data_IF_417067214381
#
_entry.id   IF_417067214381
#
_cell.length_a   1.000
_cell.length_b   1.000
_cell.length_c   1.000
_cell.angle_alpha   90.00
_cell.angle_beta   90.00
_cell.angle_gamma   90.00
#
_symmetry.space_group_name_H-M   'P 1'
#
loop_
_entity.id
_entity.type
_entity.pdbx_description
1 polymer ?
#
# COMPACT_ATOMS: atom_id res chain seq x y z
N UNK A 1 58.48 -9.54 -13.72
CA UNK A 1 57.87 -9.75 -12.29
C UNK A 1 57.28 -8.01 -11.75
N UNK A 2 56.64 -7.51 -11.83
CA UNK A 2 55.25 -7.70 -11.31
C UNK A 2 54.18 -6.68 -11.75
N UNK A 3 53.21 -7.66 -12.87
CA UNK A 3 52.04 -6.76 -13.22
C UNK A 3 50.91 -6.47 -12.18
N UNK A 4 50.68 -5.19 -11.91
CA UNK A 4 49.65 -4.87 -10.93
C UNK A 4 48.35 -4.40 -11.82
N UNK A 5 47.57 -5.51 -11.81
CA UNK A 5 46.06 -4.80 -12.10
C UNK A 5 45.26 -4.53 -11.41
N UNK A 6 45.04 -3.06 -11.35
CA UNK A 6 43.89 -2.46 -10.68
C UNK A 6 42.20 -2.86 -10.99
N UNK A 7 41.86 -4.21 -10.01
CA UNK A 7 40.55 -4.54 -10.57
C UNK A 7 39.47 -3.19 -9.78
N UNK A 8 38.11 -3.08 -10.81
CA UNK A 8 37.25 -2.21 -10.02
C UNK A 8 36.86 -2.77 -9.55
N UNK A 9 36.61 -1.78 -8.22
CA UNK A 9 35.76 -2.24 -6.96
C UNK A 9 34.11 -2.12 -7.17
N UNK A 10 33.26 -2.86 -7.95
CA UNK A 10 31.90 -2.82 -8.00
C UNK A 10 31.49 -2.90 -6.07
N UNK A 11 31.36 -1.54 -5.88
CA UNK A 11 30.13 -1.12 -4.98
C UNK A 11 29.16 -2.24 -4.62
N UNK A 12 29.31 -3.50 -4.15
CA UNK A 12 28.16 -4.10 -4.08
C UNK A 12 27.31 -3.29 -2.69
N UNK A 13 26.04 -2.39 -3.32
CA UNK A 13 24.84 -2.31 -2.20
C UNK A 13 24.27 -3.36 -1.98
N UNK A 14 24.73 -3.86 -0.66
CA UNK A 14 24.45 -4.57 0.67
C UNK A 14 22.79 -3.91 1.21
N UNK A 15 21.83 -4.12 -0.08
CA UNK A 15 20.55 -3.81 0.55
C UNK A 15 20.52 -4.98 2.06
N UNK A 16 20.52 -3.92 2.98
CA UNK A 16 19.65 -4.14 4.33
C UNK A 16 18.52 -4.75 3.77
N UNK A 17 18.11 -6.16 3.61
CA UNK A 17 16.40 -6.92 3.72
C UNK A 17 16.35 -5.97 5.07
N UNK A 18 15.25 -4.86 5.75
CA UNK A 18 14.35 -4.86 6.20
C UNK A 18 13.20 -5.17 5.71
N UNK A 19 13.32 -5.88 7.18
CA UNK A 19 12.60 -7.57 7.31
C UNK A 19 10.77 -7.08 6.37
N UNK A 20 11.33 -7.98 5.18
CA UNK A 20 9.24 -7.49 4.48
C UNK A 20 8.08 -7.65 5.47
N UNK A 21 7.60 -6.76 5.86
CA UNK A 21 6.45 -6.86 6.51
C UNK A 21 5.66 -7.25 5.60
N UNK A 22 5.00 -8.62 6.13
CA UNK A 22 3.94 -9.20 5.37
C UNK A 22 2.82 -8.05 4.37
N UNK A 23 2.50 -7.93 3.63
CA UNK A 23 1.77 -7.12 2.65
C UNK A 23 0.15 -7.73 2.30
N UNK A 24 -0.80 -6.86 3.06
CA UNK A 24 -2.08 -6.92 3.16
C UNK A 24 -2.41 -8.75 3.66
N UNK A 25 -2.22 -9.04 4.55
CA UNK A 25 -2.51 -9.65 5.49
C UNK A 25 -3.95 -9.45 6.57
N UNK A 26 -5.10 -10.63 6.64
CA UNK A 26 -6.04 -10.38 7.29
C UNK A 26 -5.48 -9.60 8.29
N UNK A 27 -6.28 -8.39 8.98
CA UNK A 27 -6.46 -8.08 9.84
C UNK A 27 -6.77 -8.67 11.28
N UNK A 28 -7.64 -9.75 10.97
CA UNK A 28 -8.19 -10.61 12.01
C UNK A 28 -6.89 -11.47 12.79
N UNK A 29 -6.01 -11.49 13.60
CA UNK A 29 -4.91 -11.99 14.22
C UNK A 29 -5.58 -14.17 14.26
N UNK A 30 -6.87 -14.33 14.32
CA UNK A 30 -7.22 -15.41 13.99
C UNK A 30 -8.42 -16.03 13.52
N UNK A 31 -8.08 -16.08 12.32
CA UNK A 31 -9.65 -15.64 11.32
C UNK A 31 -11.01 -16.82 10.95
N UNK A 32 -10.42 -18.25 11.64
CA UNK A 32 -10.96 -19.33 12.04
C UNK A 32 -11.22 -19.74 13.22
N UNK A 33 -10.69 -18.98 14.18
CA UNK A 33 -10.75 -19.11 15.57
C UNK A 33 -10.53 -20.42 16.24
N UNK A 34 -9.39 -20.80 15.94
CA UNK A 34 -8.38 -22.17 15.99
C UNK A 34 -7.69 -22.27 16.84
N UNK A 35 -7.42 -21.09 17.71
CA UNK A 35 -6.36 -20.49 19.00
C UNK A 35 -7.21 -21.22 19.89
N UNK A 36 -6.98 -22.64 19.90
CA UNK A 36 -7.53 -23.51 21.07
C UNK A 36 -6.21 -24.67 21.55
N UNK A 37 -5.58 -24.78 22.59
CA UNK A 37 -4.55 -25.57 22.59
C UNK A 37 -4.70 -26.41 23.61
N UNK A 38 -6.11 -26.74 24.03
CA UNK A 38 -6.51 -27.95 24.88
C UNK A 38 -6.05 -28.09 26.01
N UNK A 39 -5.86 -27.13 27.02
CA UNK A 39 -5.36 -27.04 28.24
C UNK A 39 -6.16 -26.79 29.01
N UNK A 40 -7.30 -26.56 29.15
CA UNK A 40 -7.92 -26.31 29.98
C UNK A 40 -9.04 -27.13 30.63
N UNK A 41 -8.48 -28.32 29.73
CA UNK A 41 -9.57 -29.53 30.91
C UNK A 41 -10.75 -29.74 30.91
N UNK A 42 -11.64 -29.10 30.70
CA UNK A 42 -13.33 -28.64 29.51
C UNK A 42 -12.85 -27.33 28.64
N UNK A 43 -13.61 -27.47 27.32
CA UNK A 43 -13.68 -26.83 26.52
C UNK A 43 -14.38 -24.99 27.18
N UNK A 44 -13.76 -24.11 27.15
CA UNK A 44 -14.78 -22.42 27.10
C UNK A 44 -15.95 -22.81 26.42
N UNK A 45 -17.18 -22.91 26.94
CA UNK A 45 -18.32 -22.85 26.49
C UNK A 45 -18.30 -21.46 25.77
N UNK A 46 -17.55 -20.43 26.36
CA UNK A 46 -17.83 -19.12 25.75
C UNK A 46 -16.11 -18.70 25.16
N UNK A 47 -16.25 -17.42 24.36
CA UNK A 47 -15.18 -17.04 23.96
C UNK A 47 -13.90 -16.62 25.06
N UNK A 48 -14.46 -16.69 26.57
CA UNK A 48 -13.16 -15.66 27.62
C UNK A 48 -12.24 -16.45 27.56
N UNK A 49 -11.41 -17.55 26.94
CA UNK A 49 -10.53 -18.44 27.19
C UNK A 49 -9.98 -18.64 25.58
N UNK A 50 -9.74 -17.60 24.72
CA UNK A 50 -9.20 -17.63 23.58
C UNK A 50 -8.39 -16.53 23.39
N UNK A 51 -7.36 -16.37 22.74
CA UNK A 51 -5.96 -15.64 23.22
C UNK A 51 -6.52 -14.43 22.41
N UNK A 52 -7.19 -14.23 21.16
CA UNK A 52 -7.64 -13.51 20.33
C UNK A 52 -8.49 -12.59 19.80
N UNK A 53 -9.61 -13.70 20.65
CA UNK A 53 -10.82 -13.50 21.10
C UNK A 53 -12.29 -13.02 22.25
N UNK A 54 -12.98 -12.28 22.35
CA UNK A 54 -13.40 -12.14 23.56
C UNK A 54 -14.97 -12.51 23.74
N UNK A 55 -15.60 -12.35 24.48
CA UNK A 55 -17.18 -11.54 24.65
C UNK A 55 -17.30 -10.28 24.86
N UNK A 56 -18.01 -9.83 23.89
CA UNK A 56 -17.91 -8.55 24.30
C UNK A 56 -19.33 -7.87 24.32
N UNK A 57 -20.31 -8.64 24.09
CA UNK A 57 -21.61 -8.09 24.68
C UNK A 57 -22.49 -10.14 24.51
N UNK A 58 -23.04 -10.46 26.05
CA UNK A 58 -23.56 -11.94 26.02
C UNK A 58 -22.59 -12.72 26.40
N UNK A 59 -23.09 -13.77 25.67
CA UNK A 59 -22.58 -15.21 25.92
C UNK A 59 -22.06 -15.95 24.54
N UNK A 60 -21.25 -15.08 23.65
CA UNK A 60 -20.98 -15.71 22.22
C UNK A 60 -20.36 -16.92 22.59
N UNK A 61 -20.51 -18.42 22.06
CA UNK A 61 -20.09 -19.35 22.28
C UNK A 61 -18.85 -19.97 21.56
N UNK A 62 -18.52 -20.63 21.47
CA UNK A 62 -17.11 -20.81 20.95
C UNK A 62 -17.67 -22.92 20.91
N UNK A 63 -16.91 -23.45 19.73
CA UNK A 63 -17.09 -24.32 19.44
C UNK A 63 -15.64 -25.33 18.84
N UNK A 64 -15.30 -26.19 19.43
CA UNK A 64 -14.26 -26.90 18.77
C UNK A 64 -14.61 -28.65 18.77
N UNK A 65 -14.42 -29.01 17.73
CA UNK A 65 -14.70 -30.75 16.92
C UNK A 65 -13.79 -31.57 17.56
N UNK A 66 -12.70 -30.93 18.40
CA UNK A 66 -11.95 -32.04 19.31
C UNK A 66 -12.47 -32.02 20.65
N UNK A 67 -13.53 -31.36 21.32
CA UNK A 67 -14.18 -31.27 22.61
C UNK A 67 -15.70 -32.69 22.24
N UNK A 68 -16.03 -33.55 23.03
CA UNK A 68 -16.78 -34.86 23.04
C UNK A 68 -18.39 -33.94 23.75
N UNK A 69 -19.33 -34.91 23.24
CA UNK A 69 -20.45 -34.16 23.46
C UNK A 69 -20.70 -34.01 24.99
N UNK A 70 -20.91 -32.32 25.10
CA UNK A 70 -21.45 -32.10 26.11
C UNK A 70 -22.57 -31.12 26.34
N UNK A 71 -23.30 -31.08 26.90
CA UNK A 71 -25.01 -30.13 27.02
C UNK A 71 -24.96 -28.84 26.06
N UNK A 72 -24.51 -28.25 24.99
CA UNK A 72 -24.48 -27.68 24.34
C UNK A 72 -22.85 -28.22 23.26
N UNK A 73 -23.62 -28.59 22.38
CA UNK A 73 -22.57 -27.95 21.28
C UNK A 73 -21.28 -29.28 20.91
N UNK A 74 -21.30 -30.59 20.21
CA UNK A 74 -20.67 -31.04 19.45
C UNK A 74 -20.44 -31.17 18.06
N UNK A 75 -18.84 -31.91 17.02
CA UNK A 75 -18.71 -32.89 16.38
C UNK A 75 -19.57 -34.59 16.08
N UNK A 76 -20.71 -34.78 16.13
CA UNK A 76 -20.77 -35.88 15.78
C UNK A 76 -21.86 -35.94 14.08
N UNK A 77 -20.95 -36.61 13.07
CA UNK A 77 -21.55 -37.71 11.82
C UNK A 77 -22.02 -38.80 12.19
N UNK A 78 -23.65 -38.88 11.92
CA UNK A 78 -24.16 -38.59 11.52
C UNK A 78 -25.30 -37.82 12.94
N UNK A 79 -25.54 -36.24 12.57
CA UNK A 79 -26.39 -35.91 13.02
C UNK A 79 -27.70 -36.33 13.36
N UNK A 80 -28.41 -36.28 14.68
CA UNK A 80 -29.75 -36.84 15.00
C UNK A 80 -30.31 -36.21 14.84
N UNK A 81 -32.01 -35.94 14.08
CA UNK A 81 -32.33 -34.74 14.16
C UNK A 81 -33.89 -35.28 14.79
N UNK A 82 -33.43 -34.04 15.93
CA UNK A 82 -34.45 -34.39 17.39
C UNK A 82 -34.59 -33.16 18.30
N UNK A 83 -35.71 -32.26 18.76
CA UNK A 83 -36.25 -31.93 20.00
C UNK A 83 -35.29 -30.30 19.82
N UNK A 84 -34.75 -30.07 18.79
CA UNK A 84 -34.19 -28.27 19.71
C UNK A 84 -33.06 -28.16 20.31
N UNK A 85 -31.65 -29.35 19.99
CA UNK A 85 -31.16 -29.70 20.93
C UNK A 85 -29.68 -29.39 19.55
N UNK A 86 -29.04 -28.16 20.22
CA UNK A 86 -28.18 -27.49 19.47
C UNK A 86 -26.30 -27.99 19.42
N UNK A 87 -26.28 -29.51 19.83
CA UNK A 87 -25.42 -30.61 19.40
C UNK A 87 -24.74 -31.25 18.32
N UNK A 88 -25.16 -30.50 17.15
CA UNK A 88 -24.41 -30.64 15.79
C UNK A 88 -23.28 -29.51 15.41
N UNK A 89 -21.82 -29.70 15.32
CA UNK A 89 -22.04 -28.16 14.61
C UNK A 89 -20.39 -28.25 14.45
N UNK A 90 -20.01 -28.17 12.74
CA UNK A 90 -19.05 -28.56 12.07
C UNK A 90 -18.16 -26.71 11.74
N UNK A 91 -17.30 -26.72 11.67
CA UNK A 91 -16.74 -25.50 11.52
C UNK A 91 -17.05 -25.42 9.88
N UNK A 92 -16.97 -24.38 8.85
CA UNK A 92 -16.76 -24.11 7.52
C UNK A 92 -14.92 -24.73 7.13
N UNK A 93 -14.00 -24.25 7.76
CA UNK A 93 -12.72 -24.80 7.46
C UNK A 93 -12.59 -25.18 9.19
N UNK A 94 -11.07 -26.27 9.34
CA UNK A 94 -10.67 -26.18 10.94
C UNK A 94 -11.15 -26.94 11.72
N UNK A 95 -11.44 -26.65 12.78
CA UNK A 95 -11.85 -26.82 13.77
C UNK A 95 -13.05 -26.04 14.94
N UNK A 96 -12.54 -24.76 14.75
CA UNK A 96 -12.93 -24.06 15.53
C UNK A 96 -14.36 -22.81 15.24
N UNK A 97 -14.92 -22.86 15.45
CA UNK A 97 -16.40 -21.82 15.15
C UNK A 97 -16.82 -21.40 16.37
N UNK A 98 -17.78 -19.54 15.54
CA UNK A 98 -17.91 -18.97 16.64
C UNK A 98 -19.13 -19.38 16.51
N UNK A 99 -19.94 -19.20 17.28
CA UNK A 99 -21.69 -19.14 17.62
C UNK A 99 -22.64 -17.59 18.26
N UNK A 100 -23.06 -17.25 17.49
CA UNK A 100 -23.86 -15.87 18.39
C UNK A 100 -25.49 -16.23 17.94
N UNK A 101 -25.92 -15.64 19.31
CA UNK A 101 -27.04 -15.27 19.23
C UNK A 101 -28.21 -14.28 19.10
N UNK A 102 -29.23 -14.41 18.73
CA UNK A 102 -29.89 -12.85 18.53
C UNK A 102 -31.44 -13.07 18.76
N UNK A 103 -31.89 -12.44 19.82
CA UNK A 103 -33.08 -12.84 20.59
C UNK A 103 -34.48 -12.40 19.78
N UNK A 104 -36.10 -13.10 19.69
CA UNK A 104 -36.69 -12.44 18.59
C UNK A 104 -37.37 -11.21 19.28
N UNK A 105 -37.52 -10.89 18.24
CA UNK A 105 -38.30 -8.90 18.51
C UNK A 105 -37.20 -8.14 18.57
N UNK A 106 -37.72 -6.98 18.84
CA UNK A 106 -36.81 -5.71 19.20
C UNK A 106 -35.69 -5.41 19.96
N UNK A 107 -36.19 -5.58 21.21
CA UNK A 107 -35.25 -5.96 22.32
C UNK A 107 -34.75 -7.07 22.76
N UNK A 108 -34.71 -8.35 21.97
CA UNK A 108 -33.92 -9.24 21.85
C UNK A 108 -32.05 -9.28 22.15
N UNK A 109 -31.71 -10.06 23.04
CA UNK A 109 -30.68 -9.89 23.84
C UNK A 109 -29.67 -9.97 22.39
N UNK A 110 -28.30 -9.80 22.04
CA UNK A 110 -27.67 -9.89 21.05
C UNK A 110 -26.09 -10.20 21.20
N UNK A 111 -25.29 -11.18 20.45
CA UNK A 111 -24.37 -11.86 21.14
C UNK A 111 -23.27 -11.23 20.04
N UNK A 112 -22.49 -10.61 20.81
CA UNK A 112 -21.09 -10.10 20.07
C UNK A 112 -19.58 -10.37 19.98
N UNK A 113 -18.99 -11.23 19.77
CA UNK A 113 -17.57 -11.35 19.70
C UNK A 113 -16.80 -10.38 19.16
N UNK A 114 -15.74 -9.61 20.48
CA UNK A 114 -14.53 -8.83 19.94
C UNK A 114 -13.42 -9.69 19.54
N UNK A 115 -12.35 -8.53 18.80
CA UNK A 115 -11.16 -9.09 18.64
C UNK A 115 -10.86 -7.73 18.47
N UNK A 116 -9.07 -7.90 18.92
CA UNK A 116 -8.48 -6.62 18.31
C UNK A 116 -7.99 -6.85 17.14
N UNK A 117 -7.90 -6.04 16.13
CA UNK A 117 -6.98 -5.84 14.50
C UNK A 117 -5.56 -5.81 15.29
N UNK A 118 -4.99 -6.24 13.89
CA UNK A 118 -3.63 -6.54 14.07
C UNK A 118 -2.53 -4.98 13.79
N UNK A 119 -3.74 -4.39 13.22
CA UNK A 119 -3.13 -3.13 13.11
C UNK A 119 -4.07 -2.09 12.85
N UNK A 120 -4.65 -0.85 13.45
CA UNK A 120 -5.47 0.11 13.17
C UNK A 120 -5.56 0.13 12.13
N UNK A 121 -7.09 0.19 11.38
CA UNK A 121 -7.62 0.70 10.26
C UNK A 121 -6.92 2.14 9.83
N UNK A 122 -6.75 2.29 8.45
CA UNK A 122 -6.73 3.92 8.10
C UNK A 122 -7.64 4.45 7.48
N UNK A 123 -8.19 6.02 8.23
CA UNK A 123 -9.28 6.06 7.96
C UNK A 123 -9.28 7.09 6.26
N UNK A 124 -10.82 6.37 5.75
CA UNK A 124 -10.60 6.97 4.39
C UNK A 124 -10.44 6.07 3.57
N UNK A 125 -9.46 4.80 3.95
CA UNK A 125 -9.16 3.63 3.38
C UNK A 125 -9.99 2.86 2.54
N UNK A 126 -10.31 1.46 1.44
CA UNK A 126 -11.47 0.50 1.32
C UNK A 126 -10.79 -0.59 1.89
N UNK A 127 -11.37 -1.25 2.82
CA UNK A 127 -11.29 -2.17 3.48
C UNK A 127 -12.53 -3.59 2.85
N UNK A 128 -12.32 -5.16 2.03
CA UNK A 128 -13.21 -5.57 1.60
C UNK A 128 -13.24 -6.85 3.38
N UNK A 129 -14.47 -6.97 3.35
CA UNK A 129 -14.72 -7.72 4.58
C UNK A 129 -15.51 -8.96 4.20
N UNK A 130 -15.24 -10.24 4.63
CA UNK A 130 -15.91 -11.41 4.43
C UNK A 130 -16.08 -12.26 5.87
N UNK A 131 -17.21 -13.18 6.06
CA UNK A 131 -17.14 -14.12 7.05
C UNK A 131 -18.18 -15.14 6.24
N UNK A 132 -18.09 -16.61 6.46
CA UNK A 132 -18.80 -17.68 6.01
C UNK A 132 -19.94 -17.54 7.91
N UNK A 133 -20.82 -17.61 7.36
CA UNK A 133 -22.58 -17.65 8.38
C UNK A 133 -23.46 -19.03 7.97
N UNK A 134 -23.60 -19.22 9.19
CA UNK A 134 -24.44 -20.89 8.96
C UNK A 134 -25.89 -20.39 9.78
N UNK A 135 -27.22 -20.25 9.49
CA UNK A 135 -27.90 -20.43 10.31
C UNK A 135 -28.40 -22.11 10.79
N UNK A 136 -28.14 -22.13 12.33
CA UNK A 136 -27.55 -23.83 12.68
C UNK A 136 -29.50 -24.07 12.87
N UNK A 137 -29.98 -24.17 12.03
CA UNK A 137 -31.78 -24.85 12.68
C UNK A 137 -31.73 -26.13 12.66
N UNK A 138 -31.69 -26.73 13.49
CA UNK A 138 -32.12 -28.29 14.10
C UNK A 138 -33.50 -28.86 13.69
N UNK A 139 -34.23 -27.67 13.37
CA UNK A 139 -35.85 -27.74 12.71
C UNK A 139 -36.14 -26.94 11.45
N UNK A 140 -35.53 -28.38 10.53
CA UNK A 140 -36.16 -27.16 9.00
C UNK A 140 -36.88 -26.82 8.85
N UNK A 141 -37.92 -26.85 9.35
CA UNK A 141 -39.62 -26.76 8.97
C UNK A 141 -40.22 -25.34 9.74
N UNK A 142 -39.05 -24.94 10.94
CA UNK A 142 -39.35 -23.49 11.65
C UNK A 142 -38.38 -22.33 10.93
N UNK A 143 -38.98 -21.39 10.89
CA UNK A 143 -38.81 -20.20 10.00
C UNK A 143 -38.08 -19.24 11.49
N UNK A 144 -36.61 -19.34 11.59
CA UNK A 144 -36.03 -18.73 12.14
C UNK A 144 -34.81 -17.86 11.25
N UNK A 145 -35.47 -16.61 10.79
CA UNK A 145 -34.26 -15.94 9.66
C UNK A 145 -34.29 -14.90 9.84
N UNK A 146 -33.14 -14.25 10.24
CA UNK A 146 -32.51 -13.00 10.00
C UNK A 146 -31.85 -12.51 8.98
N UNK A 147 -31.69 -11.26 8.56
CA UNK A 147 -30.70 -10.37 8.20
C UNK A 147 -29.60 -9.88 8.97
N UNK A 148 -29.05 -8.85 8.68
CA UNK A 148 -28.00 -7.63 9.02
C UNK A 148 -27.24 -8.03 10.45
N UNK A 149 -26.52 -9.59 10.39
CA UNK A 149 -25.12 -9.78 10.15
C UNK A 149 -23.89 -8.88 10.04
N UNK A 150 -23.23 -8.80 10.73
CA UNK A 150 -22.05 -8.26 10.40
C UNK A 150 -20.93 -7.50 11.45
N UNK A 151 -20.31 -6.23 10.92
CA UNK A 151 -19.30 -5.72 11.91
C UNK A 151 -19.47 -4.24 12.16
N UNK A 152 -19.33 -4.23 13.83
CA UNK A 152 -18.56 -2.96 14.16
C UNK A 152 -17.12 -2.47 14.60
N UNK A 153 -17.07 -1.54 14.70
CA UNK A 153 -16.04 -1.13 14.64
C UNK A 153 -15.45 0.27 16.12
N UNK A 154 -14.33 -0.27 16.26
CA UNK A 154 -14.06 0.99 17.46
C UNK A 154 -12.39 1.45 18.11
N UNK A 155 -12.18 2.23 18.89
CA UNK A 155 -10.98 2.74 19.41
C UNK A 155 -10.51 1.93 20.70
N UNK A 156 -11.61 1.32 21.36
CA UNK A 156 -11.67 0.85 22.32
C UNK A 156 -11.87 -0.49 22.53
N UNK A 157 -11.73 -1.34 22.85
CA UNK A 157 -12.06 -2.62 22.98
C UNK A 157 -13.45 -2.55 23.74
N UNK A 158 -14.08 -1.76 24.80
CA UNK A 158 -15.07 -1.30 25.70
C UNK A 158 -15.76 -0.33 24.65
N UNK A 159 -16.40 -0.10 23.99
CA UNK A 159 -17.06 1.16 23.69
C UNK A 159 -18.57 1.30 24.76
N UNK A 160 -18.92 2.55 24.94
CA UNK A 160 -19.61 3.06 25.46
C UNK A 160 -20.83 3.72 25.20
N UNK A 161 -21.78 1.44 25.25
CA UNK A 161 -22.85 2.16 24.13
C UNK A 161 -23.21 0.54 25.45
N UNK A 162 -24.83 0.07 25.19
CA UNK A 162 -25.27 -1.30 25.12
C UNK A 162 -25.81 -2.01 23.83
N UNK A 163 -25.00 -2.82 23.45
CA UNK A 163 -24.99 -3.74 22.25
C UNK A 163 -26.55 -4.02 22.00
N UNK A 164 -27.05 -4.54 23.06
CA UNK A 164 -28.59 -4.86 22.88
C UNK A 164 -29.46 -3.88 22.61
N UNK A 165 -29.24 -3.02 23.18
CA UNK A 165 -30.38 -1.04 23.00
C UNK A 165 -30.02 -0.36 22.32
N UNK A 166 -28.81 -0.68 21.85
CA UNK A 166 -28.14 0.37 21.05
C UNK A 166 -29.00 0.96 19.07
N UNK A 167 -29.44 1.95 19.51
CA UNK A 167 -29.58 3.06 18.05
C UNK A 167 -28.19 3.15 17.36
N UNK A 168 -28.33 2.48 16.38
CA UNK A 168 -27.08 2.24 15.40
C UNK A 168 -26.93 3.39 14.95
N UNK A 169 -28.02 4.14 14.66
CA UNK A 169 -28.14 5.27 13.57
C UNK A 169 -27.05 6.41 14.12
N UNK A 170 -27.10 7.10 15.12
CA UNK A 170 -25.64 7.85 15.18
C UNK A 170 -24.46 7.37 15.10
N UNK A 171 -24.43 6.15 14.68
CA UNK A 171 -23.27 5.36 14.82
C UNK A 171 -23.30 4.96 13.46
N UNK A 172 -23.54 5.26 12.52
CA UNK A 172 -24.03 4.78 10.67
C UNK A 172 -22.50 4.41 10.02
N UNK A 173 -21.64 5.56 10.50
CA UNK A 173 -19.70 5.23 10.01
C UNK A 173 -19.16 4.52 10.42
N UNK A 174 -19.65 3.20 11.60
CA UNK A 174 -18.94 2.48 12.50
C UNK A 174 -19.10 1.47 12.71
N UNK A 175 -20.41 0.71 11.01
CA UNK A 175 -20.64 -0.87 11.21
C UNK A 175 -21.02 -0.95 9.63
N UNK A 176 -21.33 -2.32 9.50
CA UNK A 176 -21.50 -2.95 8.00
C UNK A 176 -22.28 -4.17 8.82
N UNK A 177 -23.51 -4.53 7.75
CA UNK A 177 -24.13 -5.54 8.36
C UNK A 177 -24.82 -6.03 6.48
N UNK A 178 -25.22 -7.11 6.46
CA UNK A 178 -26.05 -8.07 5.15
C UNK A 178 -27.35 -7.71 5.23
N UNK A 179 -27.77 -7.56 3.95
CA UNK A 179 -29.20 -7.24 3.29
C UNK A 179 -29.65 -8.88 3.57
N UNK A 180 -28.43 -9.68 3.38
CA UNK A 180 -28.72 -11.15 2.70
C UNK A 180 -29.81 -11.66 4.15
N UNK A 181 -30.71 -12.46 4.10
CA UNK A 181 -31.12 -13.28 5.15
C UNK A 181 -30.62 -14.53 5.51
N UNK A 182 -30.11 -14.51 6.15
CA UNK A 182 -29.22 -16.21 6.79
C UNK A 182 -30.61 -16.92 7.29
N UNK A 183 -30.77 -17.93 6.13
CA UNK A 183 -31.58 -19.56 6.90
C UNK A 183 -30.74 -20.42 6.11
N UNK A 184 -31.35 -21.83 6.87
CA UNK A 184 -31.25 -22.77 6.56
C UNK A 184 -29.83 -23.64 7.04
N UNK A 185 -29.58 -24.36 6.84
CA UNK A 185 -28.36 -24.95 7.28
C UNK A 185 -27.15 -24.97 6.42
N UNK A 186 -27.15 -24.00 5.28
CA UNK A 186 -25.99 -23.75 4.79
C UNK A 186 -25.29 -23.22 4.97
N UNK A 187 -23.67 -23.42 4.88
CA UNK A 187 -22.91 -22.32 5.01
C UNK A 187 -23.14 -20.73 3.43
N UNK A 188 -23.15 -19.91 4.22
CA UNK A 188 -23.09 -18.91 3.11
C UNK A 188 -22.31 -17.69 3.44
N UNK A 189 -21.35 -17.04 2.18
CA UNK A 189 -20.48 -16.26 2.21
C UNK A 189 -21.46 -14.97 2.44
N UNK A 190 -20.89 -13.83 3.19
CA UNK A 190 -21.66 -12.62 3.51
C UNK A 190 -20.35 -11.81 3.24
N UNK A 191 -20.26 -10.77 2.24
CA UNK A 191 -19.70 -9.82 2.02
C UNK A 191 -19.62 -8.33 2.18
N UNK A 192 -18.73 -7.51 2.41
CA UNK A 192 -18.97 -5.99 2.35
C UNK A 192 -17.46 -5.09 2.34
N UNK A 193 -17.60 -3.88 1.61
CA UNK A 193 -16.82 -3.20 1.67
C UNK A 193 -16.70 -2.05 2.72
N UNK A 194 -15.89 -1.87 3.52
CA UNK A 194 -15.88 -0.51 4.26
C UNK A 194 -14.77 0.26 4.29
N UNK A 195 -15.15 1.56 4.52
CA UNK A 195 -14.74 2.97 4.42
C UNK A 195 -14.55 3.55 5.86
N UNK A 196 -13.68 3.55 7.31
CA UNK A 196 -13.39 3.65 8.04
C UNK A 196 -13.13 4.85 8.05
N UNK A 197 -14.22 5.81 9.53
CA UNK A 197 -14.08 7.23 9.23
C UNK A 197 -13.06 7.52 10.03
N UNK A 198 -12.42 6.56 11.01
CA UNK A 198 -10.91 7.25 11.53
C UNK A 198 -10.30 5.49 11.95
N UNK A 199 -9.28 6.11 12.50
CA UNK A 199 -8.62 4.62 12.84
C UNK A 199 -9.24 3.67 14.37
N UNK A 200 -9.91 2.95 13.73
CA UNK A 200 -10.58 1.69 14.41
C UNK A 200 -9.52 0.69 14.83
N UNK A 201 -9.34 0.06 16.58
CA UNK A 201 -8.60 -0.97 16.43
C UNK A 201 -8.67 -1.63 16.71
N UNK A 202 -10.28 -2.06 17.24
CA UNK A 202 -11.29 -3.29 17.72
C UNK A 202 -12.23 -3.21 16.46
N UNK A 203 -12.43 -4.69 16.22
CA UNK A 203 -13.77 -5.28 15.79
C UNK A 203 -14.57 -5.88 16.37
N UNK A 204 -15.62 -6.01 15.66
CA UNK A 204 -16.92 -7.00 17.10
C UNK A 204 -17.97 -7.40 15.67
N UNK A 205 -18.22 -8.75 15.93
CA UNK A 205 -18.84 -9.40 14.84
C UNK A 205 -20.33 -10.23 15.60
N UNK A 206 -21.13 -9.79 15.06
CA UNK A 206 -22.50 -10.58 15.31
C UNK A 206 -23.85 -9.78 14.71
N UNK A 207 -24.54 -9.81 14.84
CA UNK A 207 -26.11 -8.92 14.53
C UNK A 207 -25.88 -7.61 14.91
N UNK A 208 -26.02 -6.70 13.69
CA UNK A 208 -25.56 -5.45 13.20
C UNK A 208 -26.88 -4.89 12.83
N UNK A 209 -27.76 -4.18 13.32
CA UNK A 209 -28.95 -3.24 13.09
C UNK A 209 -29.48 -2.44 13.91
N UNK A 210 -30.37 -1.75 13.21
CA UNK A 210 -31.41 -1.28 14.27
C UNK A 210 -33.04 -2.33 13.53
N UNK A 211 -33.03 -3.02 15.00
CA UNK A 211 -34.87 -3.70 14.57
C UNK A 211 -35.43 -3.28 13.20
N UNK A 212 -35.78 -2.26 13.42
CA UNK A 212 -36.77 -1.52 12.59
C UNK A 212 -36.90 -1.94 11.41
N UNK A 213 -35.77 -1.86 10.65
CA UNK A 213 -34.79 -2.18 9.01
C UNK A 213 -34.73 -3.62 8.96
N UNK A 214 -34.59 -4.41 9.77
CA UNK A 214 -33.98 -5.92 9.63
C UNK A 214 -34.92 -6.75 9.75
N UNK A 215 -35.41 -8.12 8.74
CA UNK A 215 -36.14 -8.59 8.74
C UNK A 215 -36.02 -10.24 9.71
N UNK A 216 -37.10 -10.11 10.14
CA UNK A 216 -37.46 -11.15 11.15
C UNK A 216 -38.53 -12.29 10.89
N UNK A 217 -37.98 -13.32 10.38
CA UNK A 217 -39.32 -14.46 10.53
C UNK A 217 -38.60 -15.07 11.51
N UNK A 218 -39.79 -15.60 12.67
CA UNK A 218 -39.73 -16.69 13.61
C UNK A 218 -40.71 -17.56 13.22
N UNK A 219 -40.17 -18.35 14.43
CA UNK A 219 -41.69 -19.96 14.00
C UNK A 219 -42.83 -19.44 15.05
N UNK A 220 -42.60 -18.35 16.03
CA UNK A 220 -44.00 -17.84 16.65
C UNK A 220 -43.46 -16.65 17.29
N UNK A 221 -44.79 -15.85 17.97
CA UNK A 221 -43.95 -14.55 18.71
C UNK A 221 -43.54 -15.00 20.23
N UNK A 222 -43.13 -16.09 20.19
CA UNK A 222 -42.42 -16.18 21.76
C UNK A 222 -41.15 -15.65 22.29
N UNK A 223 -40.78 -14.74 22.91
CA UNK A 223 -39.31 -13.84 23.18
C UNK A 223 -38.33 -14.19 23.52
N UNK A 224 -38.62 -15.82 24.15
CA UNK A 224 -37.37 -16.65 24.37
C UNK A 224 -36.61 -17.21 23.59
N UNK A 225 -37.76 -17.11 22.11
CA UNK A 225 -37.31 -17.75 21.21
C UNK A 225 -35.71 -16.51 20.55
N UNK A 226 -34.92 -17.25 19.94
CA UNK A 226 -33.89 -16.46 18.99
C UNK A 226 -33.27 -17.31 17.30
N UNK A 227 -32.55 -16.58 17.17
CA UNK A 227 -31.85 -16.90 15.73
C UNK A 227 -30.36 -17.02 16.17
N UNK A 228 -29.71 -18.16 16.01
CA UNK A 228 -28.49 -18.79 16.74
C UNK A 228 -27.92 -18.84 14.88
N UNK A 229 -26.77 -18.76 15.21
CA UNK A 229 -25.64 -18.28 13.55
C UNK A 229 -24.08 -18.89 14.28
N UNK A 230 -23.67 -19.84 13.26
CA UNK A 230 -22.23 -20.09 13.34
C UNK A 230 -21.50 -19.44 12.42
N UNK A 231 -20.13 -18.74 12.67
CA UNK A 231 -19.75 -17.83 11.94
C UNK A 231 -18.32 -18.27 12.08
N UNK A 232 -17.14 -17.95 10.85
CA UNK A 232 -16.11 -19.16 10.76
C UNK A 232 -15.47 -17.99 9.63
N UNK A 233 -13.97 -18.27 9.43
CA UNK A 233 -12.98 -17.47 8.20
C UNK A 233 -14.11 -16.00 8.09
N UNK A 234 -13.04 -15.22 9.20
CA UNK A 234 -13.54 -13.60 9.42
C UNK A 234 -12.53 -12.93 9.05
N UNK A 235 -12.58 -12.48 7.89
CA UNK A 235 -11.59 -11.62 7.00
C UNK A 235 -11.86 -9.91 6.92
N UNK A 236 -10.94 -9.14 7.35
CA UNK A 236 -10.89 -8.38 7.14
C UNK A 236 -9.36 -7.47 6.18
N UNK A 237 -9.77 -7.28 4.91
CA UNK A 237 -8.16 -7.25 4.60
C UNK A 237 -8.17 -5.60 3.97
N UNK A 238 -6.92 -4.90 3.67
CA UNK A 238 -6.92 -3.88 3.76
C UNK A 238 -6.42 -3.68 1.86
N UNK A 239 -7.38 -2.93 0.92
CA UNK A 239 -6.90 -2.45 -0.33
C UNK A 239 -5.94 -1.19 0.20
N UNK A 240 -4.58 -1.95 -0.39
CA UNK A 240 -3.97 -0.73 -0.55
C UNK A 240 -2.87 -1.39 -1.22
N UNK A 241 -2.00 -0.08 -2.32
CA UNK A 241 -0.70 -0.60 -2.81
C UNK A 241 0.23 0.64 -2.54
N UNK A 242 1.07 0.00 -2.67
CA UNK A 242 2.83 1.07 -2.37
C UNK A 242 3.71 1.35 -3.42
N UNK A 243 4.15 2.62 -3.94
CA UNK A 243 5.05 2.98 -4.82
C UNK A 243 6.16 3.19 -4.36
N UNK A 244 7.23 3.14 -4.47
CA UNK A 244 8.63 2.88 -4.61
C UNK A 244 9.14 4.36 -4.34
N UNK A 245 10.60 4.75 -3.59
CA UNK A 245 10.39 6.27 -3.15
C UNK A 245 11.15 7.23 -4.67
N UNK A 246 10.58 8.11 -4.54
CA UNK A 246 10.85 8.91 -5.28
C UNK A 246 12.14 9.43 -5.88
N UNK A 247 12.54 9.52 -6.81
CA UNK A 247 13.94 9.42 -7.80
C UNK A 247 14.43 10.83 -8.45
N UNK A 248 15.49 11.53 -8.53
CA UNK A 248 15.60 12.45 -9.41
C UNK A 248 16.96 11.83 -10.32
N UNK A 249 16.45 11.98 -11.82
CA UNK A 249 17.29 10.97 -12.83
C UNK A 249 17.67 12.16 -13.81
N UNK A 250 18.51 11.93 -14.65
CA UNK A 250 18.98 13.02 -16.03
C UNK A 250 17.90 12.26 -17.18
N UNK A 251 17.63 13.29 -18.11
CA UNK A 251 16.73 13.23 -19.32
C UNK A 251 16.97 12.03 -20.14
N UNK A 252 16.07 11.01 -20.31
CA UNK A 252 16.44 9.79 -20.85
C UNK A 252 17.43 8.93 -20.18
N UNK A 253 17.27 8.74 -18.83
CA UNK A 253 18.12 7.69 -18.06
C UNK A 253 16.64 6.91 -17.53
N UNK A 254 17.04 5.57 -17.27
CA UNK A 254 16.26 4.44 -17.39
C UNK A 254 16.11 3.95 -15.18
N UNK A 255 14.84 4.00 -14.78
CA UNK A 255 14.98 3.83 -13.34
C UNK A 255 14.17 2.73 -12.95
N UNK A 256 13.85 1.88 -12.29
CA UNK A 256 13.07 0.59 -12.10
C UNK A 256 11.98 1.00 -11.29
N UNK A 257 10.99 0.97 -11.57
CA UNK A 257 9.43 1.31 -10.36
C UNK A 257 9.25 -0.22 -9.62
N UNK A 258 9.01 -0.23 -8.74
CA UNK A 258 8.40 -1.42 -8.16
C UNK A 258 7.04 -1.29 -7.18
N UNK A 259 6.06 -1.31 -7.30
CA UNK A 259 5.09 -1.56 -6.93
C UNK A 259 4.58 -2.80 -6.08
N UNK A 260 4.00 -2.81 -4.97
CA UNK A 260 3.55 -3.37 -4.10
C UNK A 260 2.03 -3.42 -3.77
N UNK A 261 1.34 -4.81 -3.95
CA UNK A 261 -0.10 -4.79 -3.28
C UNK A 261 -0.02 -6.54 -3.32
N UNK A 262 -0.94 -7.08 -3.15
CA UNK A 262 -1.85 -8.39 -2.82
C UNK A 262 -2.70 -8.33 -3.53
N UNK A 263 -3.48 -7.33 -4.40
CA UNK A 263 -4.10 -7.26 -4.92
C UNK A 263 -3.74 -7.19 -6.58
N UNK A 264 -4.66 -7.08 -7.59
CA UNK A 264 -4.28 -6.73 -9.10
C UNK A 264 -3.82 -5.06 -9.12
N UNK A 265 -3.14 -4.50 -9.85
CA UNK A 265 -2.91 -3.39 -9.73
C UNK A 265 -2.31 -3.04 -11.19
N UNK A 266 -3.20 -1.99 -11.61
CA UNK A 266 -2.81 -1.03 -12.81
C UNK A 266 -2.14 0.44 -12.55
N UNK A 267 -1.25 0.59 -13.74
CA UNK A 267 0.02 1.72 -13.37
C UNK A 267 -0.02 2.65 -14.88
N UNK A 268 -0.29 4.18 -14.68
CA UNK A 268 -0.06 4.60 -15.65
C UNK A 268 1.01 6.23 -15.69
N UNK A 269 1.46 6.71 -16.64
CA UNK A 269 2.35 8.01 -16.28
C UNK A 269 1.42 9.09 -17.40
N UNK A 270 0.12 8.52 -17.40
CA UNK A 270 -0.51 9.50 -18.48
C UNK A 270 -0.40 9.00 -19.98
N UNK A 271 0.05 8.09 -20.38
CA UNK A 271 -0.11 8.05 -21.99
C UNK A 271 0.33 6.47 -21.78
N UNK A 272 1.27 5.75 -21.60
CA UNK A 272 0.98 4.29 -21.22
C UNK A 272 0.39 3.58 -20.00
N UNK A 273 -0.18 2.45 -19.84
CA UNK A 273 -1.07 2.20 -19.04
C UNK A 273 -0.62 0.13 -19.24
N UNK A 274 0.03 -0.25 -17.71
CA UNK A 274 0.47 -1.45 -17.89
C UNK A 274 -0.27 -2.42 -16.22
N UNK A 275 0.26 -3.85 -16.27
CA UNK A 275 0.14 -4.30 -14.83
C UNK A 275 1.04 -5.16 -14.52
N UNK A 276 2.09 -4.36 -14.72
CA UNK A 276 3.09 -5.41 -14.19
C UNK A 276 3.91 -4.33 -12.70
N UNK A 277 3.98 -5.38 -12.06
CA UNK A 277 4.23 -4.76 -10.23
C UNK A 277 5.62 -4.61 -10.64
N UNK A 278 6.61 -4.61 -11.70
CA UNK A 278 7.80 -4.02 -11.79
C UNK A 278 7.78 -3.38 -13.03
N UNK A 279 8.41 -2.12 -13.60
CA UNK A 279 9.05 -1.60 -14.28
C UNK A 279 10.03 -0.68 -14.80
N UNK A 280 10.87 -1.19 -15.61
CA UNK A 280 11.84 0.24 -16.08
C UNK A 280 11.25 1.04 -16.54
N UNK A 281 11.06 2.56 -16.64
CA UNK A 281 10.94 3.21 -17.07
C UNK A 281 11.69 4.18 -17.93
N UNK A 282 11.61 5.66 -18.69
CA UNK A 282 13.17 6.03 -19.50
C UNK A 282 12.08 7.56 -19.70
N UNK A 283 11.78 8.56 -18.49
CA UNK A 283 11.36 9.75 -18.82
C UNK A 283 12.21 10.40 -19.31
N UNK A 284 11.93 11.78 -20.35
CA UNK A 284 12.60 12.70 -20.84
C UNK A 284 12.37 13.97 -19.92
N UNK A 285 11.36 14.07 -19.29
CA UNK A 285 10.72 15.06 -18.09
C UNK A 285 10.00 14.69 -17.12
N UNK A 286 9.88 16.24 -16.08
CA UNK A 286 9.18 15.30 -15.02
C UNK A 286 8.10 14.71 -14.99
N UNK A 287 7.79 12.86 -14.54
CA UNK A 287 6.75 12.07 -14.86
C UNK A 287 6.44 11.39 -13.67
N UNK A 288 4.95 12.12 -13.22
CA UNK A 288 4.09 11.63 -12.16
C UNK A 288 3.48 9.95 -12.97
N UNK A 289 3.95 8.76 -12.34
CA UNK A 289 3.61 7.63 -12.15
C UNK A 289 2.48 7.37 -11.21
N UNK A 290 1.39 7.25 -11.72
CA UNK A 290 -0.01 6.60 -10.80
C UNK A 290 -0.12 5.12 -11.06
N UNK A 291 -0.58 4.27 -9.77
CA UNK A 291 -0.53 3.03 -9.62
C UNK A 291 -1.90 3.11 -8.72
N UNK A 292 -3.01 2.20 -9.31
CA UNK A 292 -4.27 1.81 -8.50
C UNK A 292 -3.89 0.35 -8.08
N UNK A 293 -4.55 -0.45 -6.96
CA UNK A 293 -5.02 -1.85 -6.89
C UNK A 293 -6.42 -1.69 -6.59
N UNK A 294 -7.06 -2.88 -7.09
CA UNK A 294 -8.19 -3.26 -6.85
C UNK A 294 -8.77 -4.79 -6.49
N UNK A 295 -9.52 -4.45 -5.57
CA UNK A 295 -9.88 -5.65 -5.13
C UNK A 295 -10.97 -6.25 -5.51
N UNK A 296 -11.24 -7.59 -4.76
CA UNK A 296 -12.13 -8.45 -5.25
C UNK A 296 -13.67 -7.88 -5.32
N UNK A 297 -14.16 -7.25 -4.04
CA UNK A 297 -15.24 -6.52 -3.86
C UNK A 297 -15.41 -5.36 -4.68
N UNK A 298 -14.50 -4.89 -5.07
CA UNK A 298 -14.66 -3.06 -6.34
C UNK A 298 -13.79 -2.28 -5.13
N UNK A 299 -13.11 -2.64 -4.16
CA UNK A 299 -12.54 -1.44 -3.55
C UNK A 299 -11.10 -1.19 -3.91
N UNK A 300 -10.92 0.17 -4.12
CA UNK A 300 -9.87 0.70 -4.97
C UNK A 300 -8.85 1.31 -4.02
N UNK A 301 -7.57 1.77 -4.38
CA UNK A 301 -6.74 2.27 -3.79
C UNK A 301 -5.72 2.71 -4.86
N UNK A 302 -5.65 3.80 -4.91
CA UNK A 302 -4.88 4.50 -5.94
C UNK A 302 -3.48 5.82 -5.21
N UNK A 303 -2.29 5.29 -5.40
CA UNK A 303 -1.17 6.03 -5.03
C UNK A 303 -0.06 6.50 -6.16
N UNK A 304 0.88 7.64 -5.77
CA UNK A 304 1.90 7.96 -7.26
C UNK A 304 2.90 8.28 -6.89
N UNK A 305 4.14 8.13 -7.53
CA UNK A 305 5.38 8.58 -7.26
C UNK A 305 6.37 9.57 -8.86
N UNK A 306 6.56 10.44 -8.21
CA UNK A 306 6.53 11.43 -8.92
C UNK A 306 8.58 11.19 -9.42
N UNK A 307 8.94 10.76 -10.99
CA UNK A 307 10.19 11.02 -10.86
C UNK A 307 10.28 11.94 -11.71
N UNK A 308 11.30 12.87 -10.96
CA UNK A 308 11.97 14.52 -11.29
C UNK A 308 12.82 13.90 -12.01
N UNK A 309 12.77 14.71 -13.68
CA UNK A 309 14.00 14.82 -14.01
C UNK A 309 14.06 15.91 -14.65
N UNK A 310 15.81 16.53 -14.25
CA UNK A 310 16.27 17.49 -14.06
C UNK A 310 17.52 17.45 -15.13
N UNK A 311 17.33 18.47 -15.99
CA UNK A 311 18.81 18.83 -16.63
C UNK A 311 19.26 19.76 -16.32
N UNK A 312 20.89 19.81 -16.58
CA UNK A 312 21.59 20.82 -16.16
C UNK A 312 21.62 22.41 -16.84
N UNK A 313 21.11 23.01 -16.52
CA UNK A 313 20.82 24.28 -17.33
C UNK A 313 21.94 25.15 -17.15
N UNK A 314 22.60 25.11 -17.69
CA UNK A 314 24.09 25.93 -17.93
C UNK A 314 23.31 27.35 -19.01
N UNK A 315 24.26 28.25 -18.06
CA UNK A 315 23.99 29.61 -18.17
C UNK A 315 25.26 30.69 -18.23
N UNK A 316 26.55 30.24 -18.53
CA UNK A 316 27.44 30.86 -18.20
C UNK A 316 28.80 30.26 -18.55
N UNK A 317 29.46 30.28 -20.02
CA UNK A 317 30.17 30.09 -20.58
C UNK A 317 29.83 30.98 -21.75
N UNK A 318 30.90 31.73 -22.75
CA UNK A 318 30.97 32.35 -24.14
C UNK A 318 31.05 30.46 -25.17
N UNK A 319 29.83 30.60 -25.49
CA UNK A 319 29.98 29.68 -26.30
C UNK A 319 31.03 30.38 -28.12
N UNK A 320 31.13 31.55 -28.23
CA UNK A 320 32.13 31.64 -28.92
C UNK A 320 33.36 32.11 -28.34
N UNK A 321 34.64 32.38 -28.46
CA UNK A 321 35.41 33.69 -28.04
C UNK A 321 37.05 33.48 -29.34
N UNK A 322 37.97 34.20 -28.81
CA UNK A 322 39.20 34.52 -29.97
C UNK A 322 39.99 33.77 -29.31
N UNK A 323 41.03 33.53 -30.19
CA UNK A 323 42.41 33.00 -29.63
C UNK A 323 43.10 33.89 -28.88
N UNK A 324 42.77 34.84 -28.87
CA UNK A 324 43.76 36.08 -28.66
C UNK A 324 43.17 35.99 -26.65
N UNK A 325 41.92 35.83 -26.10
CA UNK A 325 41.16 35.69 -25.02
C UNK A 325 41.88 35.45 -24.10
N UNK A 326 42.17 35.48 -22.85
CA UNK A 326 42.80 35.40 -21.63
C UNK A 326 41.97 34.28 -21.07
N UNK A 327 42.63 33.49 -20.26
CA UNK A 327 41.89 32.39 -20.12
C UNK A 327 40.75 32.32 -19.02
N UNK A 328 39.98 31.78 -19.13
CA UNK A 328 38.84 31.76 -17.87
C UNK A 328 37.88 30.70 -17.66
N UNK A 329 36.99 30.09 -16.85
CA UNK A 329 36.42 29.71 -16.04
C UNK A 329 35.49 29.44 -16.66
N UNK A 330 35.37 28.10 -17.46
CA UNK A 330 34.06 27.15 -18.67
C UNK A 330 32.79 27.62 -17.23
N UNK A 331 32.67 27.30 -16.18
CA UNK A 331 31.68 27.37 -15.21
C UNK A 331 32.04 27.40 -13.84
N UNK A 332 31.76 28.95 -13.27
CA UNK A 332 32.32 29.48 -12.31
C UNK A 332 31.77 29.03 -11.20
N UNK A 333 30.50 28.04 -11.15
CA UNK A 333 29.67 27.46 -10.11
C UNK A 333 28.93 26.23 -10.53
N UNK A 334 30.22 25.56 -11.10
CA UNK A 334 30.46 24.67 -11.37
C UNK A 334 30.60 23.54 -9.72
N UNK A 335 29.94 22.01 -9.64
CA UNK A 335 30.14 21.73 -8.37
C UNK A 335 31.84 20.65 -8.27
N UNK A 336 32.25 20.27 -7.27
CA UNK A 336 33.66 19.56 -7.18
C UNK A 336 33.65 18.52 -8.32
N UNK A 337 34.49 18.88 -9.16
CA UNK A 337 34.67 17.64 -9.88
C UNK A 337 35.87 17.88 -10.78
N UNK A 338 35.79 17.32 -11.96
CA UNK A 338 37.37 17.38 -13.08
C UNK A 338 36.84 17.55 -14.16
N UNK A 339 37.85 18.68 -14.79
CA UNK A 339 37.23 18.93 -16.58
C UNK A 339 38.72 18.41 -17.61
N UNK A 340 38.25 17.75 -18.67
CA UNK A 340 38.86 17.53 -19.51
C UNK A 340 38.79 17.84 -20.98
N UNK A 341 39.69 17.70 -21.73
CA UNK A 341 39.56 18.15 -23.11
C UNK A 341 40.39 19.42 -23.55
N UNK A 342 40.40 19.26 -25.14
CA UNK A 342 41.77 20.21 -25.15
C UNK A 342 41.48 21.68 -25.26
N UNK A 343 42.56 22.69 -24.72
CA UNK A 343 42.06 23.89 -23.91
C UNK A 343 41.70 24.04 -22.26
N UNK A 344 41.99 22.89 -21.90
CA UNK A 344 41.86 23.16 -19.73
C UNK A 344 43.20 23.09 -19.63
N UNK A 345 43.12 24.09 -19.04
CA UNK A 345 44.46 24.37 -18.48
C UNK A 345 44.62 23.98 -16.89
N UNK A 346 43.41 24.07 -15.96
CA UNK A 346 43.27 23.29 -14.96
C UNK A 346 41.98 22.56 -14.81
N UNK A 347 42.23 21.24 -14.40
CA UNK A 347 40.94 20.18 -14.67
C UNK A 347 40.28 20.27 -13.26
N UNK A 348 40.92 21.30 -12.11
CA UNK A 348 40.28 21.08 -10.93
C UNK A 348 38.97 22.02 -10.88
N UNK A 349 39.52 23.63 -11.88
CA UNK A 349 38.86 24.65 -11.36
C UNK A 349 37.69 24.89 -13.22
N UNK A 350 38.26 23.87 -14.34
CA UNK A 350 37.72 24.30 -14.83
C UNK A 350 38.31 25.49 -16.48
N UNK A 351 39.62 25.75 -15.48
CA UNK A 351 40.46 27.29 -16.60
C UNK A 351 40.29 26.41 -17.64
N UNK A 352 40.02 27.37 -18.84
CA UNK A 352 40.27 27.18 -20.15
C UNK A 352 41.29 28.45 -20.81
N UNK A 353 41.70 27.91 -21.79
CA UNK A 353 43.29 28.99 -22.45
C UNK A 353 42.70 28.71 -23.90
N UNK A 354 42.11 29.39 -24.68
CA UNK A 354 41.61 29.48 -25.84
C UNK A 354 43.11 29.64 -26.83
N UNK A 355 44.13 30.28 -26.21
CA UNK A 355 45.36 29.92 -26.61
C UNK A 355 46.06 28.92 -27.09
N UNK A 356 46.07 27.73 -26.30
CA UNK A 356 46.19 26.58 -26.31
C UNK A 356 45.46 25.96 -27.33
N UNK A 357 44.39 25.78 -28.01
CA UNK A 357 43.51 25.52 -28.84
C UNK A 357 43.84 25.59 -30.06
N UNK A 358 43.83 27.05 -30.48
CA UNK A 358 44.12 27.59 -31.43
C UNK A 358 42.45 27.81 -32.10
N UNK A 359 42.41 27.83 -33.05
CA UNK A 359 41.03 28.23 -33.87
C UNK A 359 40.57 27.25 -34.73
N UNK A 360 39.03 26.68 -33.83
CA UNK A 360 38.43 25.46 -33.89
C UNK A 360 37.12 25.48 -33.16
N UNK A 361 36.62 24.22 -33.24
CA UNK A 361 34.86 24.01 -32.25
C UNK A 361 35.82 22.91 -31.80
N UNK A 362 35.62 22.60 -30.10
CA UNK A 362 36.41 21.51 -28.83
C UNK A 362 35.08 21.57 -27.73
N UNK A 363 35.30 20.27 -27.99
CA UNK A 363 34.29 20.23 -26.84
C UNK A 363 34.95 19.62 -25.34
N UNK A 364 34.68 20.08 -24.37
CA UNK A 364 35.02 20.12 -23.21
C UNK A 364 34.25 19.27 -21.74
N UNK A 365 34.76 17.86 -21.49
CA UNK A 365 33.82 17.07 -20.54
C UNK A 365 34.18 17.65 -19.00
N UNK A 366 33.27 17.69 -18.15
CA UNK A 366 33.22 17.59 -17.03
C UNK A 366 32.68 16.60 -15.98
N UNK A 367 33.15 15.69 -14.98
CA UNK A 367 32.84 14.54 -14.41
C UNK A 367 32.55 15.24 -12.69
N UNK A 368 31.59 15.28 -12.33
CA UNK A 368 31.41 15.47 -10.74
C UNK A 368 32.15 14.56 -9.82
N UNK A 369 32.62 14.83 -9.05
CA UNK A 369 33.19 14.15 -7.52
C UNK A 369 32.44 13.50 -7.21
N UNK A 370 31.04 14.28 -7.05
CA UNK A 370 30.14 13.68 -6.42
C UNK A 370 29.46 12.04 -6.66
N UNK A 371 28.09 12.95 -7.53
CA UNK A 371 27.30 12.11 -8.49
C UNK A 371 27.59 11.95 -9.86
N UNK A 372 27.81 11.14 -10.50
CA UNK A 372 27.74 11.19 -12.32
C UNK A 372 26.83 11.89 -13.05
N UNK A 373 25.51 12.08 -12.43
CA UNK A 373 24.12 12.96 -12.49
C UNK A 373 24.81 14.74 -13.26
N UNK A 374 26.24 14.90 -12.67
CA UNK A 374 26.42 16.32 -13.20
C UNK A 374 27.33 16.42 -13.60
N UNK A 375 27.68 15.44 -14.58
CA UNK A 375 28.81 15.44 -16.01
C UNK A 375 27.96 15.71 -17.13
N UNK A 376 28.75 16.33 -17.38
CA UNK A 376 28.63 16.87 -18.86
C UNK A 376 29.59 17.04 -20.00
N UNK A 377 29.28 17.68 -21.28
CA UNK A 377 30.07 17.94 -22.15
C UNK A 377 29.37 19.34 -22.63
N UNK A 378 30.67 20.52 -23.12
CA UNK A 378 29.96 21.28 -24.00
C UNK A 378 31.03 21.70 -25.06
N UNK A 379 30.69 22.95 -25.52
CA UNK A 379 31.12 23.08 -26.81
C UNK A 379 31.52 24.54 -26.40
N UNK A 380 32.66 25.05 -27.31
CA UNK A 380 33.62 26.06 -27.25
C UNK A 380 34.51 26.42 -28.84
N UNK A 381 33.76 27.11 -29.36
CA UNK A 381 34.17 27.98 -30.29
C UNK A 381 35.13 28.83 -30.59
N UNK A 382 36.36 28.72 -30.85
CA UNK A 382 37.52 29.52 -30.68
C UNK A 382 37.79 30.19 -32.29
N UNK A 383 37.69 31.46 -32.54
CA UNK A 383 37.90 31.79 -33.50
C UNK A 383 39.36 32.77 -33.54
N UNK A 384 39.93 32.85 -34.69
CA UNK A 384 41.34 33.59 -34.88
C UNK A 384 41.14 35.17 -34.77
N UNK A 385 41.66 35.94 -34.01
CA UNK A 385 41.58 37.05 -33.83
C UNK A 385 41.68 37.78 -35.36
N UNK A 386 40.45 38.78 -35.61
CA UNK A 386 41.11 39.44 -37.10
C UNK A 386 42.04 40.27 -37.17
N UNK A 387 42.76 39.34 -38.24
CA UNK A 387 44.05 40.29 -38.50
C UNK A 387 44.23 41.74 -38.84
N UNK A 388 44.59 42.87 -38.28
CA UNK A 388 44.28 44.37 -38.38
C UNK A 388 45.15 44.35 -39.90
N UNK A 389 44.38 43.74 -40.96
CA UNK A 389 45.53 44.57 -41.83
C UNK A 389 45.53 46.35 -42.16
N UNK A 390 46.03 47.09 -41.64
CA UNK A 390 46.33 48.25 -41.91
C UNK A 390 47.18 48.63 -43.83
N UNK A 391 46.23 48.98 -44.47
CA UNK A 391 46.91 49.27 -45.76
C UNK A 391 47.54 50.88 -45.84
N UNK A 392 48.66 51.33 -45.74
CA UNK A 392 48.93 52.70 -45.54
C UNK A 392 48.12 53.07 -47.24
N UNK A 393 47.49 54.21 -47.05
CA UNK A 393 47.43 55.13 -48.14
C UNK A 393 48.22 55.97 -48.81
N UNK A 394 48.85 55.35 -49.74
CA UNK A 394 50.54 55.73 -50.84
C UNK A 394 50.23 56.76 -52.03
N UNK A 395 48.70 57.16 -51.35
CA UNK A 395 47.92 58.16 -52.94
C UNK A 395 47.92 59.42 -52.37
N UNK A 396 48.27 59.69 -50.77
CA UNK A 396 48.50 61.05 -50.20
C UNK A 396 49.55 61.17 -48.99
N UNK A 397 50.81 60.47 -49.57
CA UNK A 397 51.94 61.16 -49.05
C UNK A 397 52.20 62.22 -49.42
N UNK A 398 52.90 63.20 -48.30
CA UNK A 398 53.76 64.44 -48.74
C UNK A 398 54.98 63.79 -49.57
N UNK A 399 55.70 64.87 -50.47
CA UNK A 399 56.75 64.00 -51.16
C UNK A 399 58.20 64.28 -49.98
N UNK A 400 59.35 63.51 -50.26
CA UNK A 400 60.02 63.20 -49.05
C UNK A 400 60.79 64.86 -48.99
N UNK A 401 61.33 65.39 -47.88
CA UNK A 401 62.60 66.21 -47.49
C UNK A 401 63.65 65.70 -48.26
N UNK A 402 64.29 66.30 -49.42
CA UNK A 402 65.58 66.18 -49.84
C UNK A 402 66.34 66.92 -49.04
N UNK A 403 67.25 66.33 -47.85
CA UNK A 403 68.29 67.03 -47.09
C UNK A 403 69.72 66.90 -46.98
#
# INVERSE_FOLDING_TARGET
>A
MSSITKNPFCFLFLFLLSGGQAYSQNLIADPGIEIWDGTTGTSPHTLGSLQHWYEANGTPDYHNTDIMSGSNLTGLEPCPTGEGNTWCGYPHQGKGVLGCWKGNGPDGTREWAGTRLLTPMVPGDCYEISFWIQNKKDNPAALYETNQWGMFFSKTQYPSFNPSLANFTPMADRWVACSQVISGSEWQKVTFTYTPSQAFEYAFIGFMGNVANSTFTAANDDYLLGFYVWIDEVVIQHVDVRVPEAATICPGDSVLLSFESDYPITWTDGVRTDTSASVWVKPETTTTYYVEAQGELGCTKRDSVTITVRDRNYTDYPELVCTATAPFLLDPDAPQGYWSGEGIVDEATGLFDPSVTGSGAFSVDFISAGDCRENFTMFVEVAETPGVHIVADVDRGCPPLTV
#
